data_IF_113286855842
#
_entry.id   IF_113286855842
#
_cell.length_a   1.000
_cell.length_b   1.000
_cell.length_c   1.000
_cell.angle_alpha   90.00
_cell.angle_beta   90.00
_cell.angle_gamma   90.00
#
_symmetry.space_group_name_H-M   'P 1'
#
loop_
_entity.id
_entity.type
_entity.pdbx_description
1 polymer ?
#
# COMPACT_ATOMS: atom_id res chain seq x y z
N UNK A 1 -18.71 11.37 23.65
CA UNK A 1 -18.73 9.67 23.28
C UNK A 1 -17.67 10.03 22.06
N UNK A 2 -16.99 9.01 22.64
CA UNK A 2 -15.75 8.87 21.73
C UNK A 2 -16.54 8.06 20.18
N UNK A 3 -16.24 8.87 19.11
CA UNK A 3 -17.04 8.19 18.08
C UNK A 3 -16.34 6.74 17.64
N UNK A 4 -17.10 5.71 17.77
CA UNK A 4 -15.79 4.87 17.26
C UNK A 4 -15.54 4.93 15.57
N UNK A 5 -14.57 4.54 14.97
CA UNK A 5 -13.97 4.02 14.19
C UNK A 5 -14.67 3.46 12.92
N UNK A 6 -15.49 2.36 13.40
CA UNK A 6 -16.63 1.37 12.83
C UNK A 6 -17.71 0.82 14.02
N UNK A 7 -18.64 0.76 13.51
CA UNK A 7 -19.58 0.11 14.43
C UNK A 7 -19.57 -1.20 14.48
N UNK A 8 -20.41 -1.65 15.93
CA UNK A 8 -19.58 -3.52 16.77
C UNK A 8 -19.51 -3.97 15.49
N UNK A 9 -20.75 -4.30 14.51
CA UNK A 9 -21.23 -5.19 14.08
C UNK A 9 -20.05 -5.03 12.61
N UNK A 10 -19.76 -3.80 12.04
CA UNK A 10 -19.12 -3.43 10.77
C UNK A 10 -17.57 -4.03 10.54
N UNK A 11 -17.89 -4.81 9.23
CA UNK A 11 -16.64 -5.46 9.24
C UNK A 11 -15.62 -4.28 8.49
N UNK A 12 -15.76 -3.46 8.21
CA UNK A 12 -15.25 -2.52 6.70
C UNK A 12 -15.81 -1.28 6.76
N UNK A 13 -15.23 -0.25 6.57
CA UNK A 13 -15.30 1.46 5.93
C UNK A 13 -14.55 1.83 5.40
N UNK A 14 -15.19 2.37 3.99
CA UNK A 14 -14.14 3.37 3.52
C UNK A 14 -14.87 4.79 3.36
N UNK A 15 -14.36 5.74 3.68
CA UNK A 15 -14.01 7.38 3.45
C UNK A 15 -13.95 7.26 2.09
N UNK A 16 -14.35 8.31 1.70
CA UNK A 16 -14.86 8.79 0.11
C UNK A 16 -14.34 10.24 0.13
N UNK A 17 -12.47 10.69 -0.02
CA UNK A 17 -12.20 11.63 0.04
C UNK A 17 -10.92 11.86 0.67
N UNK A 18 -10.09 12.80 1.28
CA UNK A 18 -9.00 13.15 1.25
C UNK A 18 -8.58 12.58 2.83
N UNK A 19 -7.47 11.78 2.67
CA UNK A 19 -7.44 11.16 4.06
C UNK A 19 -6.83 11.89 4.98
N UNK A 20 -6.10 13.50 4.54
CA UNK A 20 -5.41 14.24 5.56
C UNK A 20 -6.17 14.62 6.38
N UNK A 21 -7.13 15.75 5.95
CA UNK A 21 -8.04 16.30 6.98
C UNK A 21 -8.99 15.31 7.54
N UNK A 22 -9.02 14.24 6.94
CA UNK A 22 -9.86 13.20 7.60
C UNK A 22 -9.22 12.71 9.19
N UNK A 23 -7.99 12.00 8.66
CA UNK A 23 -7.21 11.47 10.01
C UNK A 23 -6.94 12.43 11.09
N UNK A 24 -6.59 13.75 10.65
CA UNK A 24 -6.32 15.43 11.61
C UNK A 24 -7.70 15.72 12.47
N UNK A 25 -8.87 15.11 12.06
CA UNK A 25 -9.92 16.30 12.48
C UNK A 25 -11.19 15.44 12.69
N UNK A 26 -11.23 14.33 12.05
CA UNK A 26 -12.35 13.29 12.16
C UNK A 26 -12.37 12.09 12.94
N UNK A 27 -11.29 11.21 12.51
CA UNK A 27 -10.90 10.00 12.59
C UNK A 27 -10.68 10.06 14.65
N UNK A 28 -10.98 8.72 15.20
CA UNK A 28 -10.57 9.52 16.98
C UNK A 28 -9.57 9.06 16.67
N UNK A 29 -8.76 9.78 18.26
CA UNK A 29 -7.30 9.14 18.11
C UNK A 29 -6.86 8.30 18.34
N UNK A 30 -5.74 7.32 18.22
CA UNK A 30 -5.32 6.40 18.71
C UNK A 30 -6.55 4.82 18.85
N UNK A 31 -7.27 5.27 17.49
CA UNK A 31 -8.17 4.03 17.03
C UNK A 31 -7.53 2.94 16.21
N UNK A 32 -6.62 3.03 15.29
CA UNK A 32 -6.11 2.47 14.48
C UNK A 32 -5.40 1.10 15.40
N UNK A 33 -4.97 -0.19 15.03
CA UNK A 33 -4.41 -1.36 15.66
C UNK A 33 -3.53 -1.36 14.65
N UNK A 34 -3.69 -1.34 13.40
CA UNK A 34 -2.16 -1.44 12.25
C UNK A 34 -2.52 -0.46 10.95
N UNK A 35 -2.00 0.04 10.36
CA UNK A 35 -1.77 0.15 9.44
C UNK A 35 -0.40 -0.13 7.88
N UNK A 36 -1.05 -0.43 6.64
CA UNK A 36 -0.59 -0.83 5.64
C UNK A 36 -0.74 0.00 4.51
N UNK A 37 -0.23 0.01 3.70
CA UNK A 37 -0.45 0.78 2.31
C UNK A 37 0.91 1.44 1.76
N UNK A 38 0.65 2.17 0.26
CA UNK A 38 1.25 2.16 -0.50
C UNK A 38 0.71 3.87 -0.74
N UNK A 39 1.70 4.90 -0.15
CA UNK A 39 1.34 6.54 -0.53
C UNK A 39 1.75 6.57 -2.30
N UNK A 40 0.88 7.85 -2.43
CA UNK A 40 1.02 7.90 -3.88
C UNK A 40 2.73 8.89 -4.55
N UNK A 41 2.81 8.28 -4.98
CA UNK A 41 3.92 8.11 -5.88
C UNK A 41 4.28 10.04 -6.52
N UNK A 42 4.86 11.02 -5.86
CA UNK A 42 4.77 12.14 -6.73
C UNK A 42 5.32 12.07 -8.11
N UNK A 43 5.17 13.05 -8.92
CA UNK A 43 5.72 12.97 -9.97
C UNK A 43 5.64 11.90 -11.25
N UNK A 44 5.18 10.66 -10.42
CA UNK A 44 4.78 9.30 -11.49
C UNK A 44 3.31 9.26 -11.96
N UNK A 45 2.60 9.77 -11.18
CA UNK A 45 1.08 8.92 -11.06
C UNK A 45 0.32 10.03 -11.02
N UNK A 46 -0.48 10.70 -11.67
CA UNK A 46 -1.35 11.57 -11.09
C UNK A 46 -2.97 10.83 -11.26
N UNK A 47 -3.59 10.19 -10.29
CA UNK A 47 -4.62 10.11 -10.30
C UNK A 47 -5.92 11.02 -10.60
N UNK A 48 -6.15 12.03 -10.00
CA UNK A 48 -6.98 13.20 -10.14
C UNK A 48 -6.33 14.49 -10.39
N UNK A 49 -7.75 15.45 -10.89
CA UNK A 49 -7.55 16.66 -10.74
C UNK A 49 -7.23 17.68 -9.64
N UNK A 50 -7.18 16.88 -8.51
CA UNK A 50 -7.92 17.46 -7.46
C UNK A 50 -6.11 17.79 -6.60
N UNK A 51 -5.89 19.38 -6.15
CA UNK A 51 -5.25 19.94 -5.48
C UNK A 51 -4.60 18.77 -3.84
N UNK A 52 -5.60 17.82 -3.95
CA UNK A 52 -5.39 17.09 -2.42
C UNK A 52 -4.67 15.52 -3.14
N UNK A 53 -4.65 15.57 -4.60
CA UNK A 53 -3.87 14.40 -4.73
C UNK A 53 -2.12 14.66 -5.01
N UNK A 54 -1.49 13.56 -3.73
CA UNK A 54 -0.25 13.69 -3.56
C UNK A 54 0.46 13.99 -5.16
N UNK A 55 -0.13 12.59 -5.90
CA UNK A 55 0.47 12.50 -7.31
C UNK A 55 0.88 13.57 -8.41
N UNK A 56 -0.30 14.64 -8.09
CA UNK A 56 0.24 15.56 -8.83
C UNK A 56 1.51 16.76 -8.76
N UNK A 57 2.02 16.40 -7.87
CA UNK A 57 3.21 17.31 -6.76
C UNK A 57 4.31 16.45 -7.42
N UNK A 58 5.70 18.04 -7.81
CA UNK A 58 7.30 17.35 -7.42
C UNK A 58 7.14 16.68 -6.33
N UNK A 59 7.69 15.11 -7.09
CA UNK A 59 8.46 14.55 -5.95
C UNK A 59 9.32 14.67 -4.69
N UNK A 60 10.16 15.97 -5.14
CA UNK A 60 10.96 16.47 -4.26
C UNK A 60 10.54 17.95 -4.13
N UNK A 61 9.82 18.47 -4.53
CA UNK A 61 9.35 19.43 -4.24
C UNK A 61 9.10 20.21 -2.78
N UNK A 62 8.80 20.91 -2.79
CA UNK A 62 8.14 21.41 -1.38
C UNK A 62 6.81 21.00 -1.00
N UNK A 63 5.91 21.35 -2.13
CA UNK A 63 4.69 20.98 -1.86
C UNK A 63 4.32 19.27 -1.61
N UNK A 64 5.10 18.47 -1.56
CA UNK A 64 5.00 17.00 -1.63
C UNK A 64 5.37 16.64 -0.41
N UNK A 65 6.97 17.82 0.48
CA UNK A 65 7.08 17.65 1.82
C UNK A 65 6.18 18.20 2.96
N UNK A 66 5.28 19.12 2.33
CA UNK A 66 4.08 19.64 2.96
C UNK A 66 2.82 18.50 3.43
N UNK A 67 2.46 17.87 2.11
CA UNK A 67 1.02 16.86 2.09
C UNK A 67 1.87 15.52 2.77
N UNK A 68 3.20 15.29 2.39
CA UNK A 68 3.42 13.69 3.34
C UNK A 68 3.55 14.22 4.37
N UNK A 69 4.26 15.28 4.84
CA UNK A 69 4.26 15.58 6.43
C UNK A 69 3.12 15.89 7.43
N UNK A 70 2.16 16.70 6.51
CA UNK A 70 0.42 16.62 7.37
C UNK A 70 0.00 14.73 7.38
N UNK A 71 -0.14 14.39 6.19
CA UNK A 71 -0.22 12.71 6.23
C UNK A 71 0.36 12.01 7.39
N UNK A 72 1.69 11.85 7.68
CA UNK A 72 2.44 11.32 8.65
C UNK A 72 2.13 11.67 9.94
N UNK A 73 1.82 13.02 10.59
CA UNK A 73 1.39 13.57 11.65
C UNK A 73 -0.30 12.88 11.46
N UNK A 74 -1.08 12.73 11.07
CA UNK A 74 -2.52 12.48 11.02
C UNK A 74 -2.17 10.78 11.04
N UNK A 75 -1.57 10.26 10.44
CA UNK A 75 -1.23 8.52 10.58
C UNK A 75 -0.91 8.35 12.32
N UNK A 76 0.60 9.10 12.57
CA UNK A 76 0.78 9.04 14.27
C UNK A 76 -0.56 9.18 15.02
N UNK A 77 -1.34 10.59 14.56
CA UNK A 77 -2.36 10.50 16.04
C UNK A 77 -3.34 9.60 15.92
N UNK A 78 -3.44 8.95 15.13
CA UNK A 78 -4.68 7.73 14.70
C UNK A 78 -4.37 6.02 15.19
N UNK A 79 -2.93 5.79 14.68
CA UNK A 79 -2.16 4.74 15.43
C UNK A 79 -2.03 4.46 16.67
N UNK A 80 -2.54 3.30 17.21
CA UNK A 80 -2.62 3.56 19.07
C UNK A 80 -1.05 3.11 19.16
N UNK A 81 -0.83 3.91 20.51
CA UNK A 81 0.82 3.60 21.05
C UNK A 81 1.55 2.36 20.90
N UNK A 82 2.36 1.83 20.79
CA UNK A 82 3.42 0.74 20.57
C UNK A 82 2.53 -0.10 19.75
N UNK A 83 1.88 0.33 18.28
CA UNK A 83 1.54 -0.31 16.96
C UNK A 83 2.60 -0.05 16.15
N UNK A 84 2.05 -0.81 14.95
CA UNK A 84 3.03 -0.42 14.05
C UNK A 84 2.35 -0.01 12.63
N UNK A 85 3.08 0.67 11.45
CA UNK A 85 2.17 0.83 10.17
C UNK A 85 3.74 0.76 9.09
N UNK A 86 3.47 0.02 7.90
CA UNK A 86 4.02 -0.18 7.26
C UNK A 86 3.85 0.34 5.80
N UNK A 87 4.98 1.10 5.54
CA UNK A 87 4.51 1.92 4.61
C UNK A 87 5.23 1.55 3.06
N UNK A 88 4.62 1.19 2.06
CA UNK A 88 5.44 0.48 0.77
C UNK A 88 5.37 1.24 -0.37
N UNK A 89 6.76 1.28 -0.22
CA UNK A 89 7.40 2.77 -1.23
C UNK A 89 8.57 2.04 -1.98
N UNK A 90 8.77 2.58 -3.27
CA UNK A 90 10.41 2.39 -4.82
C UNK A 90 10.96 3.35 -4.49
N UNK A 91 11.99 4.12 -4.83
CA UNK A 91 12.68 5.05 -5.07
C UNK A 91 12.07 5.18 -6.71
N UNK A 92 11.86 6.88 -6.57
CA UNK A 92 11.37 7.29 -8.02
C UNK A 92 12.56 8.11 -8.71
N UNK A 93 12.87 7.48 -9.96
CA UNK A 93 13.50 7.72 -11.65
C UNK A 93 13.18 9.50 -11.59
N UNK A 94 14.41 10.00 -11.85
CA UNK A 94 14.56 12.19 -12.07
C UNK A 94 13.67 11.60 -13.57
N UNK A 95 13.12 12.32 -14.23
CA UNK A 95 12.92 11.91 -15.36
C UNK A 95 13.66 13.06 -16.50
N UNK A 96 13.68 13.06 -16.97
CA UNK A 96 14.98 13.77 -18.37
C UNK A 96 14.18 15.00 -18.20
N UNK A 97 12.73 15.16 -18.57
CA UNK A 97 12.51 16.75 -18.89
C UNK A 97 12.28 17.77 -17.28
N UNK A 98 12.77 17.03 -16.11
CA UNK A 98 13.13 17.78 -15.10
C UNK A 98 14.45 17.80 -15.05
N UNK A 99 15.70 17.92 -16.29
CA UNK A 99 17.24 18.17 -15.88
C UNK A 99 17.88 16.67 -15.61
N UNK A 100 17.00 16.12 -14.80
CA UNK A 100 17.57 15.06 -13.93
C UNK A 100 18.17 13.71 -14.06
N UNK A 101 19.30 13.37 -14.24
CA UNK A 101 19.58 11.80 -13.80
C UNK A 101 19.96 11.01 -12.50
N UNK A 102 19.35 9.67 -12.63
CA UNK A 102 19.47 9.28 -11.37
C UNK A 102 18.15 9.23 -10.81
N UNK A 103 18.08 8.91 -9.01
CA UNK A 103 16.74 8.61 -8.16
C UNK A 103 16.04 10.18 -7.52
N UNK A 104 15.08 10.48 -7.20
CA UNK A 104 14.36 10.64 -5.86
C UNK A 104 15.02 10.03 -5.15
N UNK A 105 15.73 10.12 -3.61
CA UNK A 105 15.49 9.49 -2.25
C UNK A 105 14.05 9.56 -1.67
N UNK A 106 12.86 8.59 -2.36
CA UNK A 106 11.43 8.83 -1.56
C UNK A 106 11.36 7.96 -0.36
N UNK A 107 12.03 6.72 -0.32
CA UNK A 107 11.82 5.82 0.99
C UNK A 107 12.90 6.96 2.32
N UNK A 108 13.87 7.14 1.98
CA UNK A 108 14.75 8.29 2.98
C UNK A 108 13.21 9.53 3.11
N UNK A 109 13.26 10.15 2.58
CA UNK A 109 11.89 10.98 2.75
C UNK A 109 10.72 10.30 3.57
N UNK A 110 10.55 9.64 3.00
CA UNK A 110 9.00 8.78 4.10
C UNK A 110 9.66 8.80 5.48
N UNK A 111 10.52 7.98 5.33
CA UNK A 111 11.46 7.81 7.00
C UNK A 111 11.89 9.23 8.00
N UNK A 112 12.57 10.43 7.42
CA UNK A 112 12.46 11.60 8.11
C UNK A 112 10.88 12.05 8.34
N UNK A 113 10.16 11.84 7.55
CA UNK A 113 8.87 12.74 7.48
C UNK A 113 8.28 11.85 9.09
N UNK A 114 8.12 10.29 8.63
CA UNK A 114 7.42 9.73 9.56
C UNK A 114 8.12 9.80 10.90
N UNK A 115 9.68 9.93 11.42
CA UNK A 115 10.65 9.96 12.37
C UNK A 115 9.78 11.75 12.91
N UNK A 116 10.01 13.02 11.95
CA UNK A 116 9.05 14.14 12.12
C UNK A 116 8.09 14.43 13.12
N UNK A 117 7.38 13.17 12.35
CA UNK A 117 5.62 12.93 12.90
C UNK A 117 5.66 12.30 14.48
N UNK A 118 6.31 12.09 15.10
CA UNK A 118 7.26 11.35 15.89
C UNK A 118 6.80 9.72 15.94
N UNK A 119 7.17 9.10 14.80
CA UNK A 119 6.87 7.80 14.88
C UNK A 119 8.68 7.78 15.09
N UNK A 120 8.81 5.97 15.20
CA UNK A 120 9.93 4.98 15.85
C UNK A 120 10.34 4.23 13.98
N UNK A 121 11.22 4.95 13.59
CA UNK A 121 11.47 4.09 12.25
C UNK A 121 12.30 2.84 12.67
N UNK A 122 11.74 1.51 12.56
CA UNK A 122 12.40 0.48 13.22
C UNK A 122 13.32 -0.28 12.46
N UNK A 123 12.47 -0.39 11.50
CA UNK A 123 13.35 -1.03 10.01
C UNK A 123 12.67 -1.41 8.92
N UNK A 124 13.09 -1.53 7.77
CA UNK A 124 12.76 -2.63 6.07
C UNK A 124 12.81 -3.16 5.47
N UNK A 125 12.26 -4.19 4.99
CA UNK A 125 12.49 -4.95 3.98
C UNK A 125 12.59 -4.33 2.89
N UNK A 126 13.56 -5.35 2.02
CA UNK A 126 12.99 -5.06 0.69
C UNK A 126 12.23 -6.04 -0.23
N UNK A 127 11.16 -6.16 -1.30
CA UNK A 127 10.65 -6.94 -2.31
C UNK A 127 11.63 -6.91 -3.28
N UNK A 128 12.12 -7.98 -3.76
CA UNK A 128 13.00 -8.25 -4.77
C UNK A 128 11.97 -8.18 -6.13
N UNK A 129 12.33 -7.71 -7.18
CA UNK A 129 11.27 -7.01 -8.53
C UNK A 129 12.17 -7.84 -9.81
N UNK A 130 11.63 -8.31 -10.61
CA UNK A 130 12.02 -8.46 -11.57
C UNK A 130 12.31 -7.96 -12.53
N UNK A 131 14.16 -8.10 -13.09
CA UNK A 131 14.71 -6.71 -14.12
C UNK A 131 14.26 -6.53 -15.24
N UNK A 132 13.51 -7.93 -15.87
CA UNK A 132 13.25 -7.85 -17.18
C UNK A 132 11.97 -7.22 -17.35
N UNK A 133 10.89 -8.09 -16.20
CA UNK A 133 9.49 -7.40 -16.64
C UNK A 133 9.54 -5.47 -15.87
N UNK A 134 10.65 -5.00 -15.11
CA UNK A 134 10.77 -3.62 -14.77
C UNK A 134 11.29 -2.81 -15.82
N UNK A 135 12.18 -3.84 -16.49
CA UNK A 135 12.93 -2.90 -18.15
C UNK A 135 11.48 -2.84 -19.11
N UNK A 136 10.91 -3.55 -19.56
CA UNK A 136 9.81 -3.53 -20.52
C UNK A 136 8.76 -2.68 -20.21
N UNK A 137 8.21 -2.15 -18.49
CA UNK A 137 7.68 -1.97 -18.24
C UNK A 137 7.65 -0.25 -18.08
N UNK A 138 8.72 -0.03 -17.74
CA UNK A 138 9.33 1.38 -17.17
C UNK A 138 10.44 2.01 -18.30
N UNK A 139 10.78 1.34 -18.87
CA UNK A 139 11.71 1.64 -20.21
C UNK A 139 12.66 2.31 -19.64
N UNK A 140 13.41 1.87 -18.51
CA UNK A 140 14.23 2.80 -17.96
C UNK A 140 15.68 2.10 -18.03
N UNK A 141 16.53 2.82 -17.50
CA UNK A 141 18.14 2.43 -17.24
C UNK A 141 19.05 1.12 -16.73
N UNK A 142 17.93 0.30 -16.37
CA UNK A 142 18.07 -0.98 -15.87
C UNK A 142 19.54 -2.04 -16.69
N UNK A 143 20.12 -2.58 -15.86
CA UNK A 143 21.00 -3.51 -16.53
C UNK A 143 20.19 -4.81 -17.54
N UNK A 144 20.38 -4.34 -18.56
CA UNK A 144 19.58 -5.11 -19.80
C UNK A 144 20.50 -5.95 -20.68
N UNK A 145 20.09 -7.42 -21.15
CA UNK A 145 21.36 -8.24 -22.29
C UNK A 145 21.65 -6.89 -23.22
N UNK A 146 20.38 -6.23 -23.53
CA UNK A 146 20.07 -5.15 -25.03
C UNK A 146 22.01 -4.38 -24.70
N UNK A 147 21.92 -4.08 -23.02
CA UNK A 147 22.92 -2.92 -22.75
C UNK A 147 24.24 -3.77 -22.75
N UNK A 148 24.45 -4.64 -22.63
CA UNK A 148 25.53 -5.34 -22.72
C UNK A 148 26.89 -4.94 -23.24
N UNK A 149 27.16 -4.32 -24.66
CA UNK A 149 27.83 -4.10 -25.41
C UNK A 149 27.94 -2.47 -25.82
N UNK A 150 26.89 -2.20 -24.76
CA UNK A 150 27.00 -0.55 -24.81
C UNK A 150 27.75 0.18 -23.01
N UNK A 151 27.89 1.57 -23.30
CA UNK A 151 28.12 2.37 -22.10
C UNK A 151 27.03 2.10 -21.30
N UNK A 152 27.54 0.87 -20.36
CA UNK A 152 27.50 0.64 -18.53
C UNK A 152 27.14 1.98 -18.03
N UNK A 153 28.10 2.87 -18.10
CA UNK A 153 28.13 3.64 -17.14
C UNK A 153 26.76 4.90 -16.30
N UNK A 154 25.97 4.95 -17.16
CA UNK A 154 24.50 5.21 -16.84
C UNK A 154 23.49 3.95 -16.64
N UNK A 155 24.26 2.41 -16.63
CA UNK A 155 23.07 1.75 -16.10
C UNK A 155 23.23 1.53 -14.68
N UNK A 156 21.71 1.02 -14.39
CA UNK A 156 21.49 0.67 -12.45
C UNK A 156 21.53 -0.76 -12.80
N UNK A 157 21.40 -1.34 -11.25
CA UNK A 157 20.49 -2.55 -11.12
C UNK A 157 19.09 -2.46 -11.09
N UNK A 158 17.73 -3.27 -11.01
CA UNK A 158 16.13 -3.11 -10.79
C UNK A 158 16.42 -2.39 -9.39
N UNK A 159 15.25 -1.53 -9.62
CA UNK A 159 14.68 -0.85 -8.72
C UNK A 159 13.98 -1.63 -7.88
N UNK A 160 14.29 -1.97 -6.14
CA UNK A 160 13.54 -2.80 -5.43
C UNK A 160 12.09 -2.25 -4.85
N UNK A 161 11.74 -2.76 -4.22
CA UNK A 161 10.17 -1.86 -3.32
C UNK A 161 10.90 -1.90 -1.94
N UNK A 162 10.34 -1.49 -0.93
CA UNK A 162 10.83 -1.22 0.46
C UNK A 162 9.71 -1.23 0.87
N UNK A 163 9.53 -1.97 2.42
CA UNK A 163 8.36 -2.08 3.66
C UNK A 163 9.14 -1.30 4.98
N UNK A 164 8.61 0.22 4.65
CA UNK A 164 9.61 0.76 5.80
C UNK A 164 7.99 0.25 7.21
N UNK A 165 9.04 0.17 8.22
CA UNK A 165 8.37 -0.20 9.25
C UNK A 165 8.41 1.11 10.27
N UNK A 166 7.51 1.68 10.58
CA UNK A 166 7.29 2.70 11.95
C UNK A 166 6.56 1.71 12.76
N UNK A 167 6.67 2.73 14.33
CA UNK A 167 6.24 2.16 15.46
C UNK A 167 5.48 3.37 15.82
N UNK A 168 4.27 3.46 16.20
CA UNK A 168 4.06 4.88 17.67
C UNK A 168 4.91 4.23 18.94
N UNK A 169 5.36 5.04 19.60
CA UNK A 169 6.00 5.50 20.77
C UNK A 169 4.69 4.95 21.45
N UNK A 170 5.41 4.76 22.43
CA UNK A 170 4.38 3.57 24.33
C UNK A 170 4.45 2.45 23.75
N UNK A 171 3.45 1.97 25.13
CA UNK A 171 3.39 0.43 25.30
C UNK A 171 2.07 -0.05 24.38
N UNK A 172 2.42 -1.12 23.54
CA UNK A 172 1.20 -1.89 23.55
C UNK A 172 0.48 -2.81 24.45
N UNK A 173 -0.86 -2.07 24.56
CA UNK A 173 -1.95 -2.41 25.40
C UNK A 173 -2.55 -3.77 25.36
N UNK A 174 -2.34 -4.87 23.97
CA UNK A 174 -3.11 -5.58 23.44
C UNK A 174 -1.34 -6.54 22.54
N UNK A 175 -1.02 -7.52 23.35
CA UNK A 175 0.14 -8.37 22.74
C UNK A 175 -0.20 -9.18 20.93
N UNK A 176 0.32 -8.87 20.35
CA UNK A 176 0.21 -9.93 18.85
C UNK A 176 0.13 -11.11 19.04
N UNK A 177 -0.36 -11.85 19.09
CA UNK A 177 -0.18 -13.72 18.97
C UNK A 177 -0.54 -13.60 17.99
N UNK A 178 1.15 -13.96 16.94
CA UNK A 178 1.18 -14.72 15.76
C UNK A 178 1.30 -16.40 16.03
N UNK A 179 1.55 -16.66 16.97
CA UNK A 179 1.78 -18.37 17.38
C UNK A 179 0.99 -19.09 16.31
N UNK A 180 -0.39 -18.70 16.57
CA UNK A 180 -1.43 -19.52 15.92
C UNK A 180 -1.65 -18.86 14.41
N UNK A 181 -1.15 -18.26 14.09
CA UNK A 181 -1.55 -17.60 12.28
C UNK A 181 -0.28 -17.72 11.53
N UNK A 182 1.36 -17.70 12.21
CA UNK A 182 2.40 -17.41 11.49
C UNK A 182 2.80 -19.13 11.87
N UNK A 183 3.37 -19.85 11.07
CA UNK A 183 3.92 -21.20 11.06
C UNK A 183 5.97 -20.88 11.26
N UNK A 184 6.04 -21.29 11.87
CA UNK A 184 7.88 -21.43 11.97
C UNK A 184 8.27 -21.46 10.84
N UNK A 185 8.38 -21.98 10.06
CA UNK A 185 8.99 -21.66 8.40
C UNK A 185 8.90 -20.88 7.90
N UNK A 186 7.44 -19.93 8.12
CA UNK A 186 7.14 -18.71 7.68
C UNK A 186 7.97 -17.59 8.70
N UNK A 187 7.92 -17.53 9.66
CA UNK A 187 8.48 -17.00 10.57
C UNK A 187 10.06 -16.69 9.95
N UNK A 188 10.80 -17.57 10.16
CA UNK A 188 11.88 -17.87 9.30
C UNK A 188 12.20 -16.86 8.29
N UNK A 189 11.29 -17.80 7.34
CA UNK A 189 11.71 -16.66 5.93
C UNK A 189 11.27 -15.60 5.64
N UNK A 190 10.19 -14.90 6.76
CA UNK A 190 9.49 -14.09 6.76
C UNK A 190 10.50 -12.64 7.82
N UNK A 191 11.87 -13.33 8.41
CA UNK A 191 12.50 -12.63 9.00
C UNK A 191 13.88 -12.44 8.25
N UNK A 192 13.96 -12.78 6.79
CA UNK A 192 14.98 -12.08 6.00
C UNK A 192 14.91 -10.94 5.35
N UNK A 193 16.11 -9.86 5.34
CA UNK A 193 15.66 -8.41 4.89
C UNK A 193 15.73 -8.31 3.75
N UNK A 194 15.00 -9.14 2.81
CA UNK A 194 14.88 -9.59 1.25
C UNK A 194 13.52 -10.84 0.96
N UNK A 195 12.46 -10.11 0.80
CA UNK A 195 11.36 -10.95 0.15
C UNK A 195 11.49 -11.46 -1.33
N UNK A 196 11.62 -12.43 -1.61
CA UNK A 196 12.72 -12.88 -2.83
C UNK A 196 11.42 -13.37 -3.78
N UNK A 197 10.62 -13.94 -2.74
CA UNK A 197 9.73 -15.01 -3.03
C UNK A 197 8.22 -14.41 -3.71
N UNK A 198 7.75 -12.94 -4.04
CA UNK A 198 6.95 -12.43 -3.71
C UNK A 198 6.48 -12.43 -5.35
N UNK A 199 5.01 -12.65 -5.70
CA UNK A 199 4.81 -12.73 -7.07
C UNK A 199 4.24 -11.70 -7.40
N UNK A 200 5.00 -10.99 -8.62
CA UNK A 200 4.75 -9.47 -8.59
C UNK A 200 3.36 -9.60 -9.27
N UNK A 201 3.11 -9.99 -9.70
CA UNK A 201 1.43 -9.98 -10.42
C UNK A 201 0.26 -10.74 -9.74
N UNK A 202 0.73 -11.06 -8.05
CA UNK A 202 -0.18 -11.75 -7.40
C UNK A 202 -1.09 -10.26 -7.01
N UNK A 203 -1.65 -9.85 -7.53
CA UNK A 203 -2.79 -8.17 -7.64
C UNK A 203 -4.12 -8.60 -7.79
N UNK A 204 -4.91 -7.71 -7.11
CA UNK A 204 -6.36 -7.56 -7.13
C UNK A 204 -6.19 -7.07 -9.40
N UNK A 205 -7.26 -7.71 -9.66
CA UNK A 205 -7.46 -6.93 -11.30
C UNK A 205 -7.84 -5.76 -11.44
N UNK A 206 -7.04 -4.65 -11.78
CA UNK A 206 -7.12 -3.41 -12.04
C UNK A 206 -8.40 -3.19 -13.29
N UNK A 207 -8.65 -4.22 -14.34
CA UNK A 207 -9.17 -3.83 -15.55
C UNK A 207 -10.65 -3.12 -15.06
N UNK A 208 -11.05 -3.75 -14.29
CA UNK A 208 -12.18 -3.44 -13.93
C UNK A 208 -12.58 -1.41 -13.28
N UNK A 209 -11.47 -1.37 -13.00
CA UNK A 209 -10.99 0.28 -12.25
C UNK A 209 -10.54 1.28 -13.36
N UNK A 210 -10.33 1.16 -14.67
CA UNK A 210 -9.88 1.42 -15.60
C UNK A 210 -10.85 2.29 -16.42
N UNK A 211 -10.79 3.95 -16.05
CA UNK A 211 -11.04 4.58 -17.40
C UNK A 211 -11.13 5.14 -18.90
N UNK A 212 -11.09 5.54 -19.59
CA UNK A 212 -10.21 5.90 -20.69
C UNK A 212 -8.97 6.77 -20.55
N UNK A 213 -9.08 7.90 -19.73
CA UNK A 213 -8.43 8.44 -19.06
C UNK A 213 -7.41 8.14 -17.95
N UNK A 214 -7.42 7.21 -17.65
CA UNK A 214 -6.38 6.44 -16.87
C UNK A 214 -5.27 6.28 -17.64
N UNK A 215 -4.32 6.69 -16.78
CA UNK A 215 -2.81 6.73 -17.33
C UNK A 215 -2.60 5.17 -16.80
N UNK A 216 -1.69 4.73 -17.30
CA UNK A 216 -1.59 3.26 -17.85
C UNK A 216 -1.04 2.18 -16.85
N UNK A 217 -1.63 2.71 -15.50
CA UNK A 217 -0.56 2.49 -14.08
C UNK A 217 -1.25 2.50 -12.96
N UNK A 218 -2.26 1.57 -13.07
CA UNK A 218 -2.78 1.16 -11.53
C UNK A 218 -2.24 0.22 -10.61
N UNK A 219 -1.36 0.60 -9.75
CA UNK A 219 0.28 -0.72 -9.21
C UNK A 219 -0.30 -1.36 -7.92
N UNK A 220 -1.42 -1.85 -7.85
CA UNK A 220 -2.03 -2.35 -6.70
C UNK A 220 -0.97 -2.83 -5.81
N UNK A 221 -0.36 -2.87 -4.65
CA UNK A 221 0.03 -3.77 -3.70
C UNK A 221 -0.06 -5.19 -4.02
N UNK A 222 0.90 -6.20 -3.60
CA UNK A 222 1.34 -7.25 -4.15
C UNK A 222 0.08 -8.10 -2.72
N UNK A 223 -0.97 -9.08 -2.87
CA UNK A 223 -1.88 -9.56 -1.98
C UNK A 223 -0.57 -10.50 -0.86
N UNK A 224 0.37 -10.96 -1.36
CA UNK A 224 1.50 -11.96 -0.42
C UNK A 224 2.20 -11.06 0.60
N UNK A 225 1.89 -9.54 0.29
CA UNK A 225 2.96 -8.24 0.95
C UNK A 225 2.02 -8.39 1.96
N UNK A 226 0.93 -8.18 1.63
CA UNK A 226 -0.20 -7.59 2.88
C UNK A 226 -0.06 -8.52 3.21
N UNK A 227 -0.85 -9.70 3.24
CA UNK A 227 -1.35 -10.89 3.70
C UNK A 227 0.00 -10.85 4.64
N UNK A 228 1.39 -11.06 4.33
CA UNK A 228 2.12 -11.18 5.81
C UNK A 228 2.57 -10.08 6.41
N UNK A 229 1.66 -8.34 6.46
CA UNK A 229 2.27 -7.67 6.97
C UNK A 229 1.01 -7.47 8.35
N UNK A 230 -0.33 -8.26 7.67
CA UNK A 230 -1.19 -8.43 8.38
C UNK A 230 -1.31 -9.50 9.43
N UNK A 231 -0.65 -10.70 9.23
CA UNK A 231 -0.25 -11.63 9.89
C UNK A 231 0.58 -11.56 10.91
N UNK A 232 1.87 -10.29 10.70
CA UNK A 232 2.61 -10.22 11.53
C UNK A 232 2.75 -9.18 12.59
N UNK A 233 1.50 -7.95 12.13
CA UNK A 233 1.51 -7.19 13.02
C UNK A 233 -0.03 -6.72 13.15
N UNK A 234 -0.86 -7.34 12.99
CA UNK A 234 -2.36 -7.25 14.05
C UNK A 234 -2.81 -8.61 14.37
N UNK A 235 -3.73 -8.44 15.77
CA UNK A 235 -4.43 -9.63 16.00
C UNK A 235 -6.08 -9.98 14.76
N UNK A 236 -6.76 -11.19 14.94
CA UNK A 236 -7.91 -11.41 14.86
C UNK A 236 -8.85 -10.36 15.40
N UNK A 237 -10.00 -9.64 14.39
CA UNK A 237 -10.52 -8.55 14.36
C UNK A 237 -10.58 -7.57 14.91
N UNK A 238 -8.91 -7.13 14.81
CA UNK A 238 -8.39 -5.47 14.77
C UNK A 238 -8.24 -4.85 13.77
N UNK A 239 -8.02 -3.43 13.86
CA UNK A 239 -8.89 -2.79 12.30
C UNK A 239 -7.26 -2.45 11.50
N UNK A 240 -7.38 -3.03 10.75
CA UNK A 240 -6.40 -2.63 9.88
C UNK A 240 -6.77 -1.18 9.07
N UNK A 241 -5.92 -0.22 8.66
CA UNK A 241 -6.05 0.93 7.96
C UNK A 241 -5.47 0.53 7.05
N UNK A 242 -5.85 1.58 5.81
CA UNK A 242 -5.04 1.73 4.43
C UNK A 242 -5.53 3.48 4.27
N UNK A 243 -4.81 4.50 4.14
CA UNK A 243 -5.31 5.73 4.21
C UNK A 243 -5.24 5.72 2.55
N UNK A 244 -4.55 5.28 1.36
CA UNK A 244 -4.62 5.44 0.28
C UNK A 244 -5.33 3.77 -0.20
N UNK A 245 -6.41 3.57 -0.58
CA UNK A 245 -7.23 2.27 -0.03
C UNK A 245 -7.04 1.52 -1.69
N UNK A 246 -7.19 2.76 -2.61
CA UNK A 246 -7.10 2.59 -4.29
C UNK A 246 -8.66 1.65 -4.29
N UNK A 247 -8.15 0.62 -4.99
CA UNK A 247 -8.91 -0.78 -5.28
C UNK A 247 -9.13 -1.68 -4.00
N UNK A 248 -8.64 -1.52 -2.58
CA UNK A 248 -9.45 -2.29 -1.88
C UNK A 248 -8.27 -3.55 -1.49
N UNK A 249 -7.39 -3.47 -1.69
CA UNK A 249 -6.27 -4.74 -1.83
C UNK A 249 -5.79 -4.94 -0.37
N UNK A 250 -5.49 -3.89 0.34
CA UNK A 250 -5.22 -3.85 1.33
C UNK A 250 -6.76 -4.05 2.66
N UNK A 251 -7.86 -4.06 2.16
CA UNK A 251 -8.97 -4.43 3.01
C UNK A 251 -9.72 -5.73 2.63
N UNK A 252 -9.32 -6.32 1.08
CA UNK A 252 -9.58 -7.39 0.41
C UNK A 252 -8.84 -8.57 1.64
N UNK A 253 -7.88 -8.35 1.18
CA UNK A 253 -6.72 -9.35 2.30
C UNK A 253 -7.47 -9.28 3.83
N UNK A 254 -7.41 -8.16 4.41
CA UNK A 254 -7.25 -7.80 5.71
C UNK A 254 -8.78 -8.68 6.08
N UNK A 255 -9.99 -8.71 5.43
CA UNK A 255 -11.26 -9.46 5.27
C UNK A 255 -11.45 -10.58 5.10
N UNK A 256 -10.40 -11.74 4.75
CA UNK A 256 -10.12 -13.14 4.66
C UNK A 256 -10.15 -13.41 3.29
N UNK A 257 -9.85 -12.50 2.47
CA UNK A 257 -10.04 -12.13 0.46
C UNK A 257 -8.67 -13.10 0.48
N UNK A 258 -8.95 -14.31 -0.56
CA UNK A 258 -8.30 -15.10 -1.02
C UNK A 258 -7.48 -15.11 -2.44
N UNK A 259 -6.20 -14.84 -2.39
CA UNK A 259 -5.21 -14.67 -3.67
C UNK A 259 -5.61 -15.70 -4.83
N UNK A 260 -6.06 -14.69 -6.23
CA UNK A 260 -6.80 -15.44 -7.21
C UNK A 260 -5.18 -16.18 -7.39
N UNK A 261 -3.99 -16.21 -7.48
CA UNK A 261 -2.87 -16.40 -7.64
C UNK A 261 -2.48 -17.70 -6.99
N UNK A 262 -2.00 -17.32 -5.87
CA UNK A 262 -1.12 -17.96 -4.70
C UNK A 262 -2.38 -19.10 -3.66
N UNK A 263 -3.40 -18.61 -4.11
CA UNK A 263 -4.55 -19.43 -3.14
C UNK A 263 -4.52 -19.17 -1.71
N UNK A 264 -3.63 -18.08 -1.15
CA UNK A 264 -3.62 -17.79 -0.18
C UNK A 264 -4.26 -16.73 0.68
N UNK A 265 -4.83 -17.30 1.65
CA UNK A 265 -5.65 -16.00 2.42
C UNK A 265 -4.83 -15.98 3.97
N UNK A 266 -5.70 -14.97 5.09
CA UNK A 266 -5.53 -15.43 6.21
C UNK A 266 -6.66 -15.97 7.28
N UNK A 267 -6.49 -16.69 7.97
CA UNK A 267 -7.58 -17.87 8.23
C UNK A 267 -8.68 -16.85 9.26
N UNK A 268 -8.17 -16.21 10.21
CA UNK A 268 -8.82 -15.44 11.10
C UNK A 268 -9.35 -13.73 10.43
N UNK A 269 -10.17 -13.60 9.93
CA UNK A 269 -10.31 -12.16 9.27
C UNK A 269 -9.84 -10.59 10.72
N UNK A 270 -9.73 -9.87 9.79
CA UNK A 270 -9.24 -8.39 10.52
C UNK A 270 -10.82 -7.73 10.30
N UNK A 271 -10.84 -6.19 11.10
CA UNK A 271 -11.94 -5.18 10.45
C UNK A 271 -11.05 -4.27 9.58
N UNK A 272 -11.41 -3.55 8.42
CA UNK A 272 -10.58 -2.69 7.70
C UNK A 272 -11.65 -1.48 7.75
N UNK A 273 -10.65 -0.84 7.53
CA UNK A 273 -11.10 1.23 7.59
C UNK A 273 -10.35 1.26 6.20
N UNK A 274 -10.94 2.42 5.14
CA UNK A 274 -9.74 3.33 4.73
C UNK A 274 -10.59 4.36 4.24
N UNK A 275 -9.43 5.34 3.60
CA UNK A 275 -10.00 6.30 3.08
C UNK A 275 -9.34 6.38 1.22
N UNK A 276 -10.12 6.72 0.50
CA UNK A 276 -9.86 6.76 -1.26
C UNK A 276 -10.37 8.27 -1.60
N UNK A 277 -9.77 9.07 -2.70
CA UNK A 277 -9.71 9.89 -3.48
C UNK A 277 -10.59 9.47 -4.42
N UNK A 278 -10.39 9.09 -4.98
CA UNK A 278 -10.76 8.48 -6.35
C UNK A 278 -12.31 8.27 -6.52
N UNK A 279 -13.22 7.94 -7.14
CA UNK A 279 -14.89 7.49 -6.81
C UNK A 279 -14.75 6.32 -7.34
N UNK A 280 -14.00 6.07 -8.58
CA UNK A 280 -13.65 4.80 -9.60
C UNK A 280 -13.47 4.01 -8.66
N UNK A 281 -12.04 4.51 -7.86
CA UNK A 281 -11.10 3.42 -6.71
C UNK A 281 -12.12 2.93 -5.70
N UNK A 282 -12.87 4.13 -5.12
CA UNK A 282 -13.65 3.78 -3.81
C UNK A 282 -14.67 2.87 -4.30
N UNK A 283 -15.49 2.93 -5.62
CA UNK A 283 -16.58 2.46 -5.78
C UNK A 283 -15.57 0.78 -6.43
N UNK A 284 -14.54 0.15 -6.36
CA UNK A 284 -14.26 -0.98 -7.13
C UNK A 284 -13.65 -1.10 -5.25
N UNK A 285 -13.15 -0.47 -4.91
CA UNK A 285 -12.76 -1.26 -3.31
C UNK A 285 -14.19 -1.34 -2.74
N UNK A 286 -15.27 -0.74 -2.49
CA UNK A 286 -16.24 -1.36 -2.26
C UNK A 286 -16.75 -2.90 -2.91
N UNK A 287 -16.88 -2.81 -4.06
CA UNK A 287 -16.86 -4.08 -4.71
C UNK A 287 -15.78 -5.48 -3.84
N UNK A 288 -14.79 -5.33 -4.24
CA UNK A 288 -13.85 -6.00 -3.80
C UNK A 288 -14.11 -6.51 -2.38
N UNK A 289 -14.11 -5.23 -0.77
CA UNK A 289 -14.10 -5.83 -0.04
C UNK A 289 -15.56 -6.68 0.42
N UNK A 290 -16.64 -6.14 -0.45
CA UNK A 290 -17.60 -7.28 -0.57
C UNK A 290 -17.54 -8.90 -1.08
N UNK A 291 -16.73 -8.85 -1.74
CA UNK A 291 -16.60 -9.85 -2.21
C UNK A 291 -15.75 -10.48 -1.37
N UNK A 292 -14.65 -10.40 -0.86
CA UNK A 292 -13.95 -10.61 0.66
C UNK A 292 -14.29 -11.23 1.99
N UNK A 293 -15.57 -10.53 1.89
CA UNK A 293 -16.89 -10.96 3.05
C UNK A 293 -17.71 -12.04 2.43
N UNK A 294 -17.67 -12.28 1.32
CA UNK A 294 -19.02 -13.01 0.60
C UNK A 294 -18.05 -14.70 0.38
N UNK A 295 -16.61 -14.61 0.19
CA UNK A 295 -15.79 -15.81 0.13
C UNK A 295 -15.35 -15.49 -1.37
N UNK A 296 -16.15 -15.10 -2.54
CA UNK A 296 -15.80 -14.83 -3.87
C UNK A 296 -14.72 -14.38 -4.11
N UNK A 297 -13.77 -15.33 -4.95
CA UNK A 297 -12.51 -14.54 -5.87
C UNK A 297 -13.41 -13.11 -6.88
N UNK A 298 -12.25 -12.59 -6.98
CA UNK A 298 -12.17 -11.56 -8.00
C UNK A 298 -12.53 -11.76 -9.69
N UNK A 299 -12.35 -13.21 -9.24
CA UNK A 299 -12.40 -14.09 -11.08
C UNK A 299 -14.32 -14.00 -11.09
N UNK A 300 -14.88 -14.18 -10.14
CA UNK A 300 -16.48 -14.80 -10.41
C UNK A 300 -17.28 -14.21 -10.72
N UNK A 301 -17.17 -13.08 -11.56
CA UNK A 301 -18.05 -12.16 -11.83
C UNK A 301 -18.53 -12.95 -13.01
N UNK A 302 -19.80 -12.96 -13.08
CA UNK A 302 -20.86 -13.23 -14.30
C UNK A 302 -20.59 -12.27 -15.07
N UNK A 303 -19.71 -13.25 -16.47
CA UNK A 303 -19.38 -12.17 -17.57
C UNK A 303 -21.14 -11.45 -17.79
N UNK A 304 -20.99 -10.26 -18.12
CA UNK A 304 -22.22 -9.74 -18.55
C UNK A 304 -22.30 -10.04 -20.17
N UNK A 305 -23.24 -11.31 -20.45
CA UNK A 305 -23.79 -11.40 -21.56
C UNK A 305 -23.93 -9.95 -22.35
N UNK A 306 -23.46 -9.01 -23.16
CA UNK A 306 -23.66 -7.73 -23.93
C UNK A 306 -24.68 -8.88 -24.77
N UNK A 307 -25.64 -9.16 -24.89
CA UNK A 307 -26.86 -9.36 -25.61
C UNK A 307 -26.36 -8.04 -26.93
N UNK A 308 -26.23 -8.44 -27.46
CA UNK A 308 -26.16 -7.45 -29.21
C UNK A 308 -27.38 -7.91 -29.49
N UNK A 309 -28.84 -6.83 -29.78
CA UNK A 309 -29.93 -7.11 -30.39
C UNK A 309 -29.21 -6.30 -31.50
#
# INVERSE_FOLDING_TARGET
>A
MKTKLLQNDEQWAIHHGDCIPHMLREMPESSVDFAVFSPPFPSLYAYTDSVSDIGNVDAMGTEAKIHLGFFFAGLARVLKPGRAAIVHVCQIPRMKRSGGVGLCDFRGLNIRLGERAGLTYEYDWSVRKNPQAQAIRTRSRELQFSGLENDRAAQRGTLQDYLIKFRKPGENQVKIDSESQVSRNDWIEWAEGCWADIQEADTLNTKEAKTEDDTKHICPLQLEVIRRCVLLYSNPGEIVFSPFTGIGSEGYVSLGGRSPKTKKAIKDARRFYGCELKLEYFNQAKRNLERAVDGREPSDQPMLELAFD
#
